data_IF_118317769235
#
_entry.id   IF_118317769235
#
_cell.length_a   1.000
_cell.length_b   1.000
_cell.length_c   1.000
_cell.angle_alpha   90.00
_cell.angle_beta   90.00
_cell.angle_gamma   90.00
#
_symmetry.space_group_name_H-M   'P 1'
#
loop_
_entity.id
_entity.type
_entity.pdbx_description
1 polymer ?
#
# COMPACT_ATOMS: atom_id res chain seq x y z
N UNK A 1 12.39 5.76 33.51
CA UNK A 1 10.99 4.82 32.59
C UNK A 1 9.88 6.24 33.15
N UNK A 2 10.00 7.34 32.93
CA UNK A 2 8.94 8.46 33.47
C UNK A 2 8.25 8.68 31.87
N UNK A 3 8.90 8.80 30.73
CA UNK A 3 8.04 9.35 29.58
C UNK A 3 7.44 8.52 28.63
N UNK A 4 7.48 7.03 28.63
CA UNK A 4 6.55 6.83 28.15
C UNK A 4 5.04 6.45 29.12
N UNK A 5 5.10 6.22 30.29
CA UNK A 5 4.06 6.96 31.27
C UNK A 5 3.61 7.99 31.28
N UNK A 6 4.36 9.06 31.23
CA UNK A 6 4.06 10.57 31.04
C UNK A 6 2.79 10.41 29.48
N UNK A 7 3.14 9.81 28.27
CA UNK A 7 2.74 9.44 27.41
C UNK A 7 1.64 8.52 27.35
N UNK A 8 1.06 7.89 27.93
CA UNK A 8 0.05 6.58 28.37
C UNK A 8 -0.76 7.64 29.30
N UNK A 9 -0.63 8.15 30.15
CA UNK A 9 -1.37 8.85 31.74
C UNK A 9 -1.90 10.17 31.56
N UNK A 10 -0.89 10.72 30.71
CA UNK A 10 -1.27 12.43 30.57
C UNK A 10 -1.77 12.58 29.17
N UNK A 11 -2.83 13.82 29.65
CA UNK A 11 -4.16 14.39 28.48
C UNK A 11 -3.05 14.69 27.35
N UNK A 12 -1.59 15.17 27.14
CA UNK A 12 -1.37 15.45 26.26
C UNK A 12 -1.14 14.00 24.95
N UNK A 13 -0.57 12.89 26.20
CA UNK A 13 -0.26 11.72 25.73
C UNK A 13 -1.32 11.12 24.74
N UNK A 14 -2.69 11.39 25.29
CA UNK A 14 -3.91 10.36 24.75
C UNK A 14 -3.92 11.20 23.68
N UNK A 15 -3.78 12.48 23.13
CA UNK A 15 -3.87 13.54 22.11
C UNK A 15 -3.12 13.12 21.05
N UNK A 16 -1.55 12.81 21.47
CA UNK A 16 -0.34 11.85 20.28
C UNK A 16 -0.76 10.93 20.10
N UNK A 17 -1.49 9.83 20.77
CA UNK A 17 -1.39 8.38 20.68
C UNK A 17 -2.23 8.32 19.31
N UNK A 18 -3.57 9.50 19.94
CA UNK A 18 -4.78 9.25 18.47
C UNK A 18 -4.34 9.46 17.26
N UNK A 19 -3.14 11.19 17.14
CA UNK A 19 -2.46 11.36 16.25
C UNK A 19 -1.71 10.21 15.38
N UNK A 20 -0.83 9.44 16.38
CA UNK A 20 0.02 8.59 16.13
C UNK A 20 -0.48 7.26 15.02
N UNK A 21 -1.87 6.96 15.60
CA UNK A 21 -2.81 5.82 15.86
C UNK A 21 -3.80 6.18 14.21
N UNK A 22 -4.14 7.50 13.93
CA UNK A 22 -4.56 8.26 12.86
C UNK A 22 -3.57 8.02 11.75
N UNK A 23 -2.64 8.29 11.86
CA UNK A 23 -1.27 7.90 10.63
C UNK A 23 -1.58 6.63 10.14
N UNK A 24 -0.74 6.20 11.06
CA UNK A 24 -1.09 4.48 10.66
C UNK A 24 -1.86 4.21 9.95
N UNK A 25 -3.21 4.27 10.45
CA UNK A 25 -4.60 3.68 10.30
C UNK A 25 -4.61 4.46 8.89
N UNK A 26 -3.93 5.76 8.19
CA UNK A 26 -4.32 6.36 6.60
C UNK A 26 -2.80 5.30 6.29
N UNK A 27 -1.79 5.10 6.58
CA UNK A 27 -0.71 4.47 5.51
C UNK A 27 -1.04 3.11 5.31
N UNK A 28 -1.90 2.50 6.12
CA UNK A 28 -2.05 1.01 6.22
C UNK A 28 -3.27 0.71 5.02
N UNK A 29 -3.96 2.30 5.21
CA UNK A 29 -5.44 2.50 3.88
C UNK A 29 -4.69 2.29 2.83
N UNK A 30 -3.93 3.20 2.74
CA UNK A 30 -3.39 4.06 1.66
C UNK A 30 -2.11 2.43 0.62
N UNK A 31 -1.43 1.97 1.47
CA UNK A 31 -1.14 0.85 1.34
C UNK A 31 -2.40 -0.15 0.65
N UNK A 32 -2.73 -0.43 1.38
CA UNK A 32 -3.83 -1.05 0.25
C UNK A 32 -4.60 -0.83 -0.62
N UNK A 33 -5.20 0.60 -0.63
CA UNK A 33 -5.75 1.34 -1.66
C UNK A 33 -5.28 1.30 -2.97
N UNK A 34 -3.84 1.47 -2.70
CA UNK A 34 -2.97 0.98 -3.76
C UNK A 34 -2.31 0.28 -4.31
N UNK A 35 -2.30 -0.91 -3.73
CA UNK A 35 -2.32 -2.26 -4.10
C UNK A 35 -3.34 -3.14 -4.24
N UNK A 36 -4.35 -2.99 -3.98
CA UNK A 36 -5.56 -3.44 -4.56
C UNK A 36 -5.36 -2.43 -6.12
N UNK A 37 -5.48 -1.25 -6.53
CA UNK A 37 -5.09 -0.64 -7.54
C UNK A 37 -4.39 -1.37 -8.70
N UNK A 38 -3.14 -1.93 -7.83
CA UNK A 38 -1.82 -2.12 -8.52
C UNK A 38 -2.12 -3.62 -9.07
N UNK A 39 -3.20 -4.67 -8.35
CA UNK A 39 -3.64 -5.99 -8.93
C UNK A 39 -4.74 -5.78 -10.54
N UNK A 40 -5.48 -4.73 -10.30
CA UNK A 40 -6.28 -4.50 -11.36
C UNK A 40 -5.39 -3.78 -12.54
N UNK A 41 -4.51 -3.39 -12.32
CA UNK A 41 -3.28 -2.67 -13.63
C UNK A 41 -2.50 -3.95 -13.62
N UNK A 42 -2.09 -4.40 -13.12
CA UNK A 42 -1.18 -5.69 -13.47
C UNK A 42 -1.76 -6.43 -14.27
N UNK A 43 -3.43 -7.31 -13.68
CA UNK A 43 -4.30 -7.93 -14.34
C UNK A 43 -4.40 -7.19 -15.61
N UNK A 44 -4.50 -6.01 -15.90
CA UNK A 44 -4.35 -5.28 -17.52
C UNK A 44 -3.63 -5.14 -18.40
N UNK A 45 -2.23 -5.27 -17.43
CA UNK A 45 -0.65 -5.01 -18.23
C UNK A 45 -0.42 -6.80 -18.50
N UNK A 46 -0.77 -7.74 -17.78
CA UNK A 46 -0.27 -9.36 -18.61
C UNK A 46 -1.24 -9.61 -19.72
N UNK A 47 -2.48 -9.46 -19.33
CA UNK A 47 -3.48 -9.61 -21.10
C UNK A 47 -3.10 -8.41 -22.09
N UNK A 48 -2.38 -7.14 -21.60
CA UNK A 48 -1.31 -6.89 -22.87
C UNK A 48 0.16 -7.49 -23.33
N UNK A 49 0.76 -8.45 -22.65
CA UNK A 49 1.85 -9.19 -22.78
C UNK A 49 1.81 -10.44 -22.89
N UNK A 50 0.56 -11.28 -23.16
CA UNK A 50 0.57 -12.35 -24.14
C UNK A 50 -0.26 -12.30 -25.06
N UNK A 51 0.60 -12.00 -26.32
CA UNK A 51 -0.30 -11.95 -27.57
C UNK A 51 0.96 -13.10 -27.87
N UNK A 52 0.24 -14.49 -28.25
CA UNK A 52 1.33 -15.68 -28.51
C UNK A 52 1.28 -15.44 -30.21
N UNK A 53 2.60 -14.60 -30.43
CA UNK A 53 2.80 -13.79 -31.63
C UNK A 53 4.31 -14.51 -31.75
N UNK A 54 5.01 -14.94 -30.92
CA UNK A 54 6.47 -15.42 -31.73
C UNK A 54 5.61 -16.31 -32.71
N UNK A 55 6.04 -15.86 -34.42
CA UNK A 55 6.34 -16.68 -35.46
C UNK A 55 7.46 -15.57 -35.89
N UNK A 56 8.84 -16.00 -35.93
CA UNK A 56 9.65 -15.11 -37.12
C UNK A 56 9.51 -16.09 -38.50
N UNK A 57 9.76 -15.16 -39.19
CA UNK A 57 9.63 -16.07 -40.85
C UNK A 57 8.34 -16.77 -41.40
N UNK A 58 7.80 -16.56 -42.29
CA UNK A 58 7.67 -17.11 -43.79
C UNK A 58 8.22 -16.80 -44.61
N UNK A 59 9.49 -17.31 -44.79
CA UNK A 59 10.27 -16.91 -46.17
C UNK A 59 9.47 -17.79 -47.68
N UNK A 60 10.18 -17.43 -48.61
CA UNK A 60 9.86 -17.72 -50.09
C UNK A 60 8.13 -17.75 -50.50
#
# INVERSE_FOLDING_TARGET
>A
MKLLTDLFSTDYGLMSIIGIAFMLCMMVFFIRLFLGKIDESAAANTSANTGPGARPQRTH
#
